data_IF_305394331777
#
_entry.id   IF_305394331777
#
_cell.length_a   1.000
_cell.length_b   1.000
_cell.length_c   1.000
_cell.angle_alpha   90.00
_cell.angle_beta   90.00
_cell.angle_gamma   90.00
#
_symmetry.space_group_name_H-M   'P 1'
#
loop_
_entity.id
_entity.type
_entity.pdbx_description
1 polymer ?
#
# COMPACT_ATOMS: atom_id res chain seq x y z
N UNK A 1 -7.04 -28.18 -9.93
CA UNK A 1 -6.36 -26.64 -9.69
C UNK A 1 -5.07 -27.36 -9.19
N UNK A 2 -4.14 -26.54 -9.37
CA UNK A 2 -2.69 -27.35 -9.09
C UNK A 2 -1.82 -26.83 -7.42
N UNK A 3 -3.08 -25.65 -6.69
CA UNK A 3 -3.00 -25.54 -5.57
C UNK A 3 -1.85 -23.88 -5.33
N UNK A 4 -1.89 -23.41 -6.63
CA UNK A 4 -1.33 -22.16 -6.56
C UNK A 4 -2.39 -20.92 -5.94
N UNK A 5 -2.37 -19.77 -4.96
CA UNK A 5 -2.47 -19.06 -4.61
C UNK A 5 -2.84 -17.62 -5.65
N UNK A 6 -3.69 -17.44 -6.25
CA UNK A 6 -3.28 -16.21 -7.53
C UNK A 6 -4.19 -14.85 -6.83
N UNK A 7 -2.95 -14.20 -6.89
CA UNK A 7 -3.71 -12.35 -6.15
C UNK A 7 -3.60 -11.45 -7.57
N UNK A 8 -4.71 -10.46 -7.44
CA UNK A 8 -3.85 -9.23 -8.64
C UNK A 8 -3.51 -7.81 -7.36
N UNK A 9 -2.49 -7.45 -8.58
CA UNK A 9 -2.27 -5.97 -7.98
C UNK A 9 -2.94 -5.19 -9.05
N UNK A 10 -3.54 -4.24 -8.07
CA UNK A 10 -4.25 -3.19 -8.89
C UNK A 10 -3.99 -1.86 -8.69
N UNK A 11 -3.33 -0.50 -8.63
CA UNK A 11 -3.60 0.63 -8.93
C UNK A 11 -4.40 1.47 -9.30
N UNK A 12 -4.50 2.78 -7.98
CA UNK A 12 -5.89 3.31 -7.87
C UNK A 12 -5.43 4.84 -8.56
N UNK A 13 -5.86 5.46 -10.06
CA UNK A 13 -5.73 6.54 -10.44
C UNK A 13 -7.09 7.75 -9.75
N UNK A 14 -6.56 9.19 -9.90
CA UNK A 14 -7.80 9.96 -9.69
C UNK A 14 -8.91 9.80 -10.81
N UNK A 15 -8.49 9.17 -12.37
CA UNK A 15 -9.56 8.79 -13.11
C UNK A 15 -10.44 7.57 -12.86
N UNK A 16 -9.98 6.57 -12.12
CA UNK A 16 -10.25 5.47 -11.66
C UNK A 16 -11.73 5.51 -11.13
N UNK A 17 -13.11 5.25 -11.86
CA UNK A 17 -13.94 5.44 -11.39
C UNK A 17 -14.25 4.19 -10.23
N UNK A 18 -15.27 4.15 -8.96
CA UNK A 18 -14.89 3.13 -8.24
C UNK A 18 -16.03 2.11 -8.63
N UNK A 19 -17.50 2.33 -9.42
CA UNK A 19 -17.85 1.53 -9.75
C UNK A 19 -17.33 0.71 -10.61
N UNK A 20 -16.50 0.54 -11.77
CA UNK A 20 -15.33 -0.31 -12.72
C UNK A 20 -14.54 -0.95 -11.53
N UNK A 21 -13.94 -0.37 -10.27
CA UNK A 21 -13.04 -1.41 -9.35
C UNK A 21 -13.93 -2.26 -8.25
N UNK A 22 -15.30 -1.66 -8.28
CA UNK A 22 -16.69 -2.89 -7.65
C UNK A 22 -16.39 -4.09 -8.62
N UNK A 23 -16.82 -3.56 -9.97
CA UNK A 23 -17.06 -4.63 -11.20
C UNK A 23 -15.77 -5.54 -11.25
N UNK A 24 -14.67 -5.21 -11.17
CA UNK A 24 -13.44 -5.79 -11.10
C UNK A 24 -13.29 -6.88 -10.12
N UNK A 25 -13.69 -6.53 -8.92
CA UNK A 25 -13.82 -7.20 -7.95
C UNK A 25 -14.56 -8.29 -8.09
N UNK A 26 -16.23 -7.97 -8.64
CA UNK A 26 -16.64 -8.99 -8.88
C UNK A 26 -15.98 -10.26 -9.57
N UNK A 27 -16.15 -9.61 -10.71
CA UNK A 27 -15.46 -10.41 -12.15
C UNK A 27 -13.92 -11.20 -11.54
N UNK A 28 -13.66 -10.77 -10.76
CA UNK A 28 -12.19 -11.60 -10.63
C UNK A 28 -12.33 -12.83 -9.26
N UNK A 29 -13.22 -12.33 -8.77
CA UNK A 29 -13.82 -13.20 -7.45
C UNK A 29 -14.65 -13.89 -8.13
N UNK A 30 -15.83 -13.61 -8.45
CA UNK A 30 -16.62 -14.76 -8.97
C UNK A 30 -16.84 -15.44 -10.38
N UNK A 31 -15.81 -14.87 -11.07
CA UNK A 31 -16.09 -15.91 -12.67
C UNK A 31 -14.63 -15.75 -12.07
N UNK A 32 -13.49 -15.43 -12.18
CA UNK A 32 -11.93 -16.17 -11.94
C UNK A 32 -11.91 -16.90 -11.22
N UNK A 33 -12.25 -16.44 -10.07
CA UNK A 33 -11.65 -17.07 -8.60
C UNK A 33 -10.50 -17.12 -7.90
N UNK A 34 -10.28 -15.97 -7.76
CA UNK A 34 -9.18 -15.51 -7.81
C UNK A 34 -8.82 -15.69 -5.81
N UNK A 35 -8.01 -15.62 -5.25
CA UNK A 35 -7.25 -15.67 -3.73
C UNK A 35 -7.78 -14.33 -3.18
N UNK A 36 -7.79 -13.26 -3.81
CA UNK A 36 -7.72 -12.14 -3.05
C UNK A 36 -7.38 -11.08 -4.08
N UNK A 37 -7.19 -9.52 -3.70
CA UNK A 37 -7.22 -8.67 -4.50
C UNK A 37 -6.11 -7.47 -3.81
N UNK A 38 -4.86 -7.44 -3.77
CA UNK A 38 -4.23 -5.99 -3.45
C UNK A 38 -5.02 -4.89 -4.02
N UNK A 39 -5.02 -3.99 -3.64
CA UNK A 39 -5.51 -2.31 -4.33
C UNK A 39 -4.89 -1.46 -3.45
N UNK A 40 -4.56 -0.47 -3.78
CA UNK A 40 -3.15 0.70 -3.59
C UNK A 40 -3.53 2.06 -4.50
N UNK A 41 -3.36 3.58 -3.80
CA UNK A 41 -3.29 4.25 -4.95
C UNK A 41 -2.21 4.30 -5.41
N UNK A 42 -2.51 4.79 -6.50
CA UNK A 42 -0.81 5.28 -7.72
C UNK A 42 -0.01 6.27 -6.63
N UNK A 43 0.85 6.22 -7.73
CA UNK A 43 2.18 6.93 -7.12
C UNK A 43 2.53 8.05 -8.15
N UNK A 44 2.78 9.33 -7.69
CA UNK A 44 3.03 10.27 -8.80
C UNK A 44 4.77 10.13 -8.77
N UNK A 45 4.92 9.36 -10.26
CA UNK A 45 6.24 9.24 -10.65
C UNK A 45 6.64 10.63 -11.58
N UNK A 46 8.14 10.93 -11.59
CA UNK A 46 8.51 12.38 -12.95
C UNK A 46 7.90 12.06 -13.57
N UNK A 47 7.73 10.69 -14.43
CA UNK A 47 6.97 10.90 -16.31
C UNK A 47 5.30 10.33 -16.01
N UNK A 48 4.64 10.77 -14.80
CA UNK A 48 3.04 10.37 -14.81
C UNK A 48 2.71 12.08 -14.55
N UNK A 49 1.32 12.49 -15.31
CA UNK A 49 0.94 13.70 -15.17
C UNK A 49 0.40 13.69 -13.90
N UNK A 50 0.51 14.88 -13.22
CA UNK A 50 0.15 15.19 -11.91
C UNK A 50 -1.27 15.16 -11.82
N UNK A 51 -1.94 15.38 -12.97
CA UNK A 51 -3.77 14.99 -12.77
C UNK A 51 -3.77 14.00 -12.60
N UNK A 52 -3.52 13.15 -12.78
CA UNK A 52 -3.54 11.66 -12.28
C UNK A 52 -3.69 11.00 -11.03
N UNK A 53 -3.00 11.81 -10.29
CA UNK A 53 -2.65 11.35 -8.97
C UNK A 53 -3.85 11.97 -8.32
N UNK A 54 -3.94 11.12 -6.93
CA UNK A 54 -4.76 11.93 -6.10
C UNK A 54 -4.20 12.63 -5.10
N UNK A 55 -5.04 13.40 -4.27
CA UNK A 55 -4.77 14.22 -3.14
C UNK A 55 -5.37 12.97 -1.94
N UNK A 56 -4.62 13.63 -0.57
CA UNK A 56 -4.84 12.26 -0.23
C UNK A 56 -6.48 12.50 0.61
N UNK A 57 -7.37 13.60 0.52
CA UNK A 57 -8.80 13.58 0.76
C UNK A 57 -9.35 12.84 -0.42
N UNK A 58 -9.07 12.85 -1.71
CA UNK A 58 -9.39 12.03 -3.03
C UNK A 58 -9.33 10.73 -2.88
N UNK A 59 -8.57 10.37 -2.13
CA UNK A 59 -7.92 8.68 -2.49
C UNK A 59 -8.61 8.16 -1.04
N UNK A 60 -8.90 8.68 -0.09
CA UNK A 60 -9.99 8.43 1.06
C UNK A 60 -10.89 8.13 0.77
N UNK A 61 -11.70 8.58 -0.01
CA UNK A 61 -13.06 9.10 -0.23
C UNK A 61 -13.22 7.62 -1.46
N UNK A 62 -12.36 7.30 -2.36
CA UNK A 62 -12.79 6.43 -3.06
C UNK A 62 -12.18 5.03 -2.30
N UNK A 63 -11.32 4.53 -1.25
CA UNK A 63 -10.97 3.77 -0.59
C UNK A 63 -12.14 3.24 0.16
N UNK A 64 -12.74 4.64 0.84
CA UNK A 64 -13.79 4.69 1.67
C UNK A 64 -14.92 3.53 1.24
N UNK A 65 -15.08 3.81 0.12
CA UNK A 65 -15.93 2.96 -0.97
C UNK A 65 -16.08 1.70 -1.37
N UNK A 66 -14.25 1.73 -1.97
CA UNK A 66 -14.58 0.23 -1.98
C UNK A 66 -13.98 -0.87 -0.59
N UNK A 67 -13.86 -0.31 0.44
CA UNK A 67 -13.95 -0.81 2.02
C UNK A 67 -14.96 -1.41 1.92
N UNK A 68 -16.23 -0.12 1.41
CA UNK A 68 -17.82 -0.84 1.51
C UNK A 68 -18.18 -1.72 0.63
N UNK A 69 -17.91 -1.98 -0.47
CA UNK A 69 -17.75 -3.01 -1.59
C UNK A 69 -17.47 -4.09 -0.69
N UNK A 70 -15.79 -4.17 -0.31
CA UNK A 70 -15.31 -5.71 0.19
C UNK A 70 -16.03 -5.96 0.98
N UNK A 71 -16.49 -5.43 2.43
CA UNK A 71 -17.24 -6.03 3.02
C UNK A 71 -18.67 -6.53 2.86
N UNK A 72 -19.29 -5.68 2.09
CA UNK A 72 -20.97 -6.06 1.64
C UNK A 72 -20.71 -7.01 0.73
N UNK A 73 -20.00 -7.35 -0.09
CA UNK A 73 -19.83 -8.61 -1.28
C UNK A 73 -19.42 -9.99 -0.41
N UNK A 74 -18.21 -9.21 0.28
CA UNK A 74 -17.05 -10.49 0.80
C UNK A 74 -16.00 -10.27 0.09
N UNK A 75 -15.49 -9.65 -1.09
CA UNK A 75 -14.25 -9.54 -1.91
C UNK A 75 -13.08 -9.62 -0.70
N UNK A 76 -12.12 -10.45 -1.12
CA UNK A 76 -10.83 -10.09 -0.48
C UNK A 76 -10.05 -9.11 -0.78
N UNK A 77 -10.25 -8.32 -0.15
CA UNK A 77 -8.96 -6.70 -0.05
C UNK A 77 -7.59 -7.12 0.48
N UNK A 78 -6.53 -7.64 -0.26
CA UNK A 78 -5.24 -8.11 0.63
C UNK A 78 -4.18 -6.84 0.79
N UNK A 79 -4.76 -6.26 2.08
CA UNK A 79 -4.11 -4.92 2.95
C UNK A 79 -4.40 -5.47 4.16
N UNK A 80 -3.70 -5.31 5.27
CA UNK A 80 -3.92 -5.64 6.56
C UNK A 80 -4.94 -4.64 7.13
N UNK A 81 -5.69 -4.79 8.11
CA UNK A 81 -6.60 -4.17 8.50
C UNK A 81 -6.40 -2.41 8.98
N UNK A 82 -5.17 -2.13 9.63
CA UNK A 82 -4.21 -0.90 9.71
C UNK A 82 -4.30 -0.24 8.66
N UNK A 83 -3.82 -1.10 7.61
CA UNK A 83 -3.30 -0.04 6.52
C UNK A 83 -4.71 0.22 5.91
N UNK A 84 -5.59 -0.80 6.02
CA UNK A 84 -6.73 0.01 5.15
C UNK A 84 -7.61 0.86 6.36
N UNK A 85 -6.98 1.04 7.14
CA UNK A 85 -8.30 2.07 8.35
C UNK A 85 -7.42 3.20 8.13
N UNK A 86 -6.20 3.40 7.84
CA UNK A 86 -4.77 4.28 6.91
C UNK A 86 -5.67 4.93 5.48
N UNK A 87 -5.84 4.09 4.67
CA UNK A 87 -6.04 4.51 3.09
C UNK A 87 -7.68 4.72 3.30
N UNK A 88 -8.66 4.51 4.23
CA UNK A 88 -9.82 5.41 4.72
C UNK A 88 -9.58 6.47 5.53
N UNK A 89 -8.58 7.04 5.91
CA UNK A 89 -8.58 8.32 6.60
C UNK A 89 -8.99 8.35 8.59
N UNK A 90 -9.45 6.67 8.59
CA UNK A 90 -9.56 6.68 10.06
C UNK A 90 -8.56 6.21 11.18
N UNK A 91 -7.43 6.71 10.54
CA UNK A 91 -6.03 6.69 11.13
C UNK A 91 -4.80 6.88 10.26
N UNK A 92 -4.07 8.05 10.74
CA UNK A 92 -2.35 8.18 10.75
C UNK A 92 -1.21 7.09 10.67
N UNK A 93 -0.99 6.82 9.93
CA UNK A 93 0.60 6.17 9.58
C UNK A 93 1.65 7.19 9.10
N UNK A 94 2.67 6.96 10.08
CA UNK A 94 4.45 7.66 9.54
C UNK A 94 4.77 6.34 8.55
N UNK A 95 4.98 6.93 7.53
CA UNK A 95 6.04 6.10 6.66
C UNK A 95 6.79 5.29 7.14
N UNK A 96 7.30 4.29 7.08
CA UNK A 96 8.34 3.32 7.26
C UNK A 96 9.52 2.81 6.05
N UNK A 97 10.01 3.94 5.28
CA UNK A 97 10.27 3.66 3.99
C UNK A 97 11.71 1.85 4.37
N UNK A 98 12.43 2.02 5.08
CA UNK A 98 13.13 1.14 5.45
C UNK A 98 12.48 -0.35 5.60
N UNK A 99 10.77 -0.59 5.50
CA UNK A 99 10.08 -1.92 5.73
C UNK A 99 10.47 -2.47 4.82
N UNK A 100 10.63 -2.17 3.19
CA UNK A 100 10.53 -2.17 2.22
C UNK A 100 11.68 -1.86 1.31
N UNK A 101 12.72 -2.18 1.67
CA UNK A 101 14.20 -2.00 0.83
C UNK A 101 14.42 -3.07 -0.61
N UNK A 102 14.84 -2.18 -1.48
CA UNK A 102 14.92 -3.12 -2.70
C UNK A 102 16.68 -3.27 -3.03
N UNK A 103 16.88 -4.23 -4.03
CA UNK A 103 17.90 -3.98 -4.74
C UNK A 103 17.81 -4.55 -5.73
N UNK A 104 18.22 -3.60 -6.62
CA UNK A 104 18.99 -3.41 -8.26
C UNK A 104 20.05 -3.94 -8.60
N UNK A 105 20.39 -4.35 -9.91
CA UNK A 105 21.94 -4.82 -10.28
C UNK A 105 23.14 -3.95 -10.05
N UNK A 106 22.82 -2.62 -9.20
CA UNK A 106 23.59 -1.38 -9.07
C UNK A 106 24.02 -1.72 -7.69
N UNK A 107 22.94 -2.14 -7.09
CA UNK A 107 22.85 -1.94 -5.45
C UNK A 107 22.15 -1.98 -4.67
N UNK A 108 21.91 -1.43 -3.35
CA UNK A 108 20.64 -1.14 -2.54
C UNK A 108 20.56 0.43 -2.50
N UNK A 109 18.62 0.21 -3.07
CA UNK A 109 18.18 1.61 -3.09
C UNK A 109 17.35 1.99 -2.24
N UNK A 110 17.76 3.13 -2.02
CA UNK A 110 17.41 4.15 -0.64
C UNK A 110 16.32 5.37 -1.45
N UNK A 111 15.54 5.70 -0.85
CA UNK A 111 15.22 5.48 0.65
C UNK A 111 13.80 4.73 0.57
N UNK A 112 13.33 4.30 -0.47
CA UNK A 112 12.04 3.53 -0.56
C UNK A 112 12.27 2.80 -2.23
N UNK A 113 10.84 1.81 -2.48
CA UNK A 113 10.79 1.67 -3.58
C UNK A 113 10.42 2.55 -5.02
N UNK A 114 10.14 3.60 -4.55
CA UNK A 114 9.40 4.16 -5.51
C UNK A 114 10.31 5.16 -5.49
N UNK A 115 11.57 6.17 -4.77
CA UNK A 115 12.57 6.91 -4.41
C UNK A 115 13.47 5.92 -5.06
N UNK A 116 14.96 6.64 -5.80
CA UNK A 116 16.25 6.51 -5.73
C UNK A 116 16.69 7.36 -6.08
N UNK A 117 17.18 8.05 -4.36
CA UNK A 117 17.96 9.40 -4.27
C UNK A 117 19.40 8.42 -3.87
N UNK A 118 19.77 7.31 -3.60
CA UNK A 118 21.21 6.73 -3.00
C UNK A 118 21.07 5.31 -4.00
N UNK A 119 21.89 5.02 -4.34
CA UNK A 119 22.34 3.30 -4.48
C UNK A 119 23.50 2.90 -3.69
N UNK A 120 23.20 2.05 -2.93
CA UNK A 120 24.59 2.00 -1.93
C UNK A 120 24.57 0.38 -1.91
N UNK A 121 26.85 0.07 -2.10
CA UNK A 121 26.86 -1.08 -2.27
C UNK A 121 26.86 -2.34 -0.99
N UNK A 122 26.52 -2.11 -0.42
CA UNK A 122 25.91 -2.84 0.80
C UNK A 122 24.87 -2.72 1.53
N UNK A 123 24.15 -3.62 2.40
CA UNK A 123 23.00 -3.02 3.06
C UNK A 123 23.36 -2.71 4.33
N UNK A 124 24.41 -2.68 4.85
CA UNK A 124 25.11 -1.74 6.13
C UNK A 124 25.30 -0.23 5.96
N UNK A 125 26.12 -0.22 4.38
CA UNK A 125 26.28 1.33 3.57
C UNK A 125 24.95 2.19 3.76
N UNK A 126 23.98 1.15 3.23
CA UNK A 126 22.17 1.55 2.76
C UNK A 126 21.88 2.36 4.01
N UNK A 127 21.83 0.84 5.00
CA UNK A 127 21.18 1.71 6.72
C UNK A 127 22.26 2.86 7.30
N UNK A 128 23.66 3.19 6.70
CA UNK A 128 24.13 4.20 7.43
C UNK A 128 24.56 5.34 6.40
N UNK A 129 24.12 5.29 5.74
CA UNK A 129 24.36 6.60 4.46
C UNK A 129 22.78 7.02 4.11
N UNK A 130 21.67 6.36 4.58
CA UNK A 130 20.70 7.32 4.09
C UNK A 130 20.05 8.11 5.23
N UNK A 131 19.48 9.27 5.16
CA UNK A 131 18.69 10.13 6.16
C UNK A 131 17.10 9.63 6.21
N UNK A 132 16.93 8.85 6.89
CA UNK A 132 15.64 7.96 6.83
C UNK A 132 14.43 9.05 6.97
N UNK A 133 14.81 10.07 7.92
CA UNK A 133 13.70 11.07 8.42
C UNK A 133 13.06 12.13 7.82
N UNK A 134 14.44 12.13 6.75
CA UNK A 134 14.26 13.31 5.73
C UNK A 134 13.08 12.98 4.69
N UNK A 135 12.32 11.81 4.76
CA UNK A 135 11.44 11.23 3.91
C UNK A 135 9.96 10.43 4.47
N UNK A 136 9.10 11.02 3.63
CA UNK A 136 7.98 10.46 4.08
C UNK A 136 6.98 11.79 4.03
N UNK A 137 5.58 11.99 4.57
CA UNK A 137 4.71 13.04 4.58
C UNK A 137 5.22 13.99 5.18
N UNK A 138 5.05 15.20 5.09
CA UNK A 138 5.55 16.65 5.75
C UNK A 138 7.04 16.93 5.90
N UNK A 139 8.13 15.57 5.32
CA UNK A 139 9.46 15.89 5.31
C UNK A 139 9.58 15.59 3.95
N UNK A 140 9.39 15.22 2.67
CA UNK A 140 9.43 15.52 1.52
C UNK A 140 8.49 15.89 0.58
N UNK A 141 8.34 16.89 -0.28
CA UNK A 141 7.21 16.92 -1.09
C UNK A 141 6.78 16.09 -2.18
N UNK A 142 7.55 15.15 -2.43
CA UNK A 142 7.02 13.67 -3.23
C UNK A 142 6.44 12.71 -2.84
N UNK A 143 6.42 12.72 -1.25
CA UNK A 143 5.68 12.23 0.00
C UNK A 143 4.48 12.37 0.34
N UNK A 144 4.07 13.89 0.04
CA UNK A 144 2.57 14.03 0.35
C UNK A 144 1.74 13.40 0.21
N UNK A 145 1.42 13.45 -0.91
CA UNK A 145 0.26 12.32 -1.13
C UNK A 145 0.69 10.93 -1.13
N UNK A 146 1.39 10.18 -0.76
CA UNK A 146 1.36 8.97 -1.03
C UNK A 146 0.67 8.39 0.30
N UNK A 147 0.49 6.92 -0.39
CA UNK A 147 -0.43 6.23 0.16
C UNK A 147 0.00 4.76 -0.02
N UNK A 148 1.08 4.48 -0.78
CA UNK A 148 1.49 3.11 -1.36
C UNK A 148 1.93 2.13 -0.03
N UNK A 149 1.33 0.80 -0.43
CA UNK A 149 1.58 0.01 0.75
C UNK A 149 3.01 -0.60 1.21
N UNK A 150 3.84 -0.36 -0.07
CA UNK A 150 5.72 -0.41 0.33
C UNK A 150 6.07 0.61 2.03
N UNK A 151 5.80 1.50 2.60
CA UNK A 151 5.99 2.18 3.61
C UNK A 151 4.76 1.45 4.63
N UNK A 152 3.48 2.24 4.26
CA UNK A 152 2.82 1.84 5.20
C UNK A 152 2.23 1.02 5.51
N UNK A 153 2.36 -0.40 4.85
CA UNK A 153 2.25 -1.83 5.19
C UNK A 153 2.87 -2.21 6.56
N UNK A 154 4.54 -1.80 6.38
CA UNK A 154 5.40 -1.92 7.59
C UNK A 154 5.23 -1.40 8.77
N UNK A 155 4.72 -0.03 8.23
CA UNK A 155 3.95 0.76 9.44
C UNK A 155 2.69 0.29 9.77
N UNK A 156 1.99 0.04 9.28
CA UNK A 156 0.57 -0.97 10.13
C UNK A 156 1.25 -2.11 10.81
N UNK A 157 2.21 -3.12 10.56
CA UNK A 157 2.74 -4.03 11.15
C UNK A 157 3.15 -3.43 12.42
N UNK A 158 4.31 -2.40 12.55
CA UNK A 158 4.65 -1.93 13.83
C UNK A 158 3.77 -1.17 14.89
N UNK A 159 2.57 -0.57 14.30
CA UNK A 159 1.11 -0.31 14.71
C UNK A 159 1.04 -1.43 15.52
N UNK A 160 0.83 -2.45 14.95
CA UNK A 160 -0.22 -3.73 15.53
C UNK A 160 0.59 -4.31 16.21
N UNK A 161 1.89 -4.42 16.61
CA UNK A 161 3.27 -4.70 17.32
C UNK A 161 2.59 -4.07 18.75
N UNK A 162 2.44 -2.79 18.71
CA UNK A 162 1.92 -1.94 19.98
C UNK A 162 0.64 -2.01 21.00
N UNK A 163 -0.09 -2.91 20.19
CA UNK A 163 -1.47 -3.22 20.69
C UNK A 163 -1.89 -4.84 20.69
N UNK A 164 -2.07 -5.30 21.84
CA UNK A 164 -2.75 -6.73 21.98
C UNK A 164 -4.01 -6.43 21.13
N UNK A 165 -4.78 -5.61 20.84
CA UNK A 165 -5.98 -5.82 20.28
C UNK A 165 -6.25 -5.73 18.77
N UNK A 166 -4.85 -5.07 18.22
CA UNK A 166 -4.71 -4.85 16.95
C UNK A 166 -3.72 -6.01 16.41
N UNK A 167 -2.82 -6.64 16.89
CA UNK A 167 -2.29 -7.71 17.17
C UNK A 167 -3.74 -8.59 16.48
N UNK A 168 -4.40 -9.24 17.44
CA UNK A 168 -5.29 -10.21 17.38
C UNK A 168 -6.24 -9.82 16.41
N UNK A 169 -6.14 -8.52 15.62
CA UNK A 169 -7.36 -7.97 15.03
C UNK A 169 -6.41 -8.48 13.40
N UNK A 170 -4.85 -8.34 13.45
CA UNK A 170 -4.52 -8.81 12.25
C UNK A 170 -4.00 -10.23 12.02
N UNK A 171 -3.95 -10.61 13.02
CA UNK A 171 -3.79 -12.35 12.83
C UNK A 171 -5.08 -13.09 12.49
N UNK A 172 -6.30 -12.34 13.23
CA UNK A 172 -7.55 -12.82 12.53
C UNK A 172 -7.95 -12.76 10.91
N UNK A 173 -7.22 -11.55 10.49
CA UNK A 173 -7.64 -11.28 9.37
C UNK A 173 -6.84 -12.03 8.54
N UNK A 174 -5.61 -12.64 8.84
CA UNK A 174 -4.50 -13.42 8.20
C UNK A 174 -5.04 -14.69 7.72
N UNK A 175 -5.78 -15.17 9.26
CA UNK A 175 -6.26 -16.56 9.31
C UNK A 175 -7.75 -16.78 8.55
N UNK A 176 -8.14 -15.39 8.69
CA UNK A 176 -9.73 -15.76 7.62
C UNK A 176 -9.92 -15.04 6.33
N UNK A 177 -8.45 -14.78 5.82
CA UNK A 177 -8.65 -14.18 4.75
C UNK A 177 -7.64 -15.08 3.19
#
# INVERSE_FOLDING_TARGET
ARGFRVTTNTTIFKETEVGDVIEMMRYLTDDVGIDGMMIAPGYQYSQIDPALTMTRDEHEEKFRAIRGATKEHGYRWIASPIYQDFLTGKRDLTCAPWGSITRNPYGWKGPCYLLTDGIFPTYEALLEGMEWEAYGPGNDPRCEHCGIHCGFEPSAAYEASKSLKETVRSLAWTLTG
#
